data_IF_058887516114
#
_entry.id   IF_058887516114
#
_cell.length_a   1.000
_cell.length_b   1.000
_cell.length_c   1.000
_cell.angle_alpha   90.00
_cell.angle_beta   90.00
_cell.angle_gamma   90.00
#
_symmetry.space_group_name_H-M   'P 1'
#
loop_
_entity.id
_entity.type
_entity.pdbx_description
1 polymer ?
#
# COMPACT_ATOMS: atom_id res chain seq x y z
N UNK A 1 1.60 -15.28 -14.73
CA UNK A 1 1.99 -16.32 -15.56
C UNK A 1 2.97 -17.44 -15.19
N UNK A 2 2.60 -18.37 -16.18
CA UNK A 2 3.66 -19.67 -15.59
C UNK A 2 5.31 -18.43 -16.19
N UNK A 3 5.59 -18.53 -17.09
CA UNK A 3 6.69 -17.10 -17.73
C UNK A 3 7.03 -16.53 -16.66
N UNK A 4 6.47 -15.58 -15.50
CA UNK A 4 6.62 -14.81 -14.50
C UNK A 4 7.48 -15.68 -13.18
N UNK A 5 6.80 -16.88 -13.44
CA UNK A 5 7.27 -17.86 -12.19
C UNK A 5 8.45 -18.73 -12.42
N UNK A 6 8.95 -18.86 -13.62
CA UNK A 6 9.90 -19.36 -14.25
C UNK A 6 11.54 -18.32 -14.44
N UNK A 7 10.93 -17.08 -14.40
CA UNK A 7 11.67 -15.91 -14.39
C UNK A 7 11.93 -15.81 -12.72
N UNK A 8 10.94 -15.73 -12.03
CA UNK A 8 11.20 -15.71 -10.49
C UNK A 8 12.34 -16.71 -10.11
N UNK A 9 11.99 -17.67 -10.58
CA UNK A 9 12.55 -18.54 -10.21
C UNK A 9 14.45 -18.76 -10.39
N UNK A 10 14.33 -18.40 -11.93
CA UNK A 10 15.52 -18.52 -12.70
C UNK A 10 16.58 -17.35 -11.79
N UNK A 11 15.78 -16.20 -11.68
CA UNK A 11 16.09 -14.80 -11.00
C UNK A 11 16.43 -15.32 -9.50
N UNK A 12 16.19 -16.08 -8.60
CA UNK A 12 16.46 -16.69 -7.25
C UNK A 12 17.64 -17.96 -7.06
N UNK A 13 17.39 -18.61 -8.71
CA UNK A 13 18.73 -19.61 -9.04
C UNK A 13 20.11 -18.89 -9.11
N UNK A 14 19.78 -17.72 -10.09
CA UNK A 14 21.12 -16.80 -10.27
C UNK A 14 22.00 -16.02 -9.14
N UNK A 15 21.12 -15.73 -8.17
CA UNK A 15 21.52 -15.40 -6.93
C UNK A 15 22.06 -16.14 -6.00
N UNK A 16 21.69 -17.28 -6.20
CA UNK A 16 22.15 -18.41 -5.49
C UNK A 16 23.39 -19.08 -5.99
N UNK A 17 23.56 -18.59 -6.72
CA UNK A 17 25.05 -19.49 -7.82
C UNK A 17 25.87 -18.15 -7.67
N UNK A 18 25.70 -17.20 -7.46
CA UNK A 18 26.88 -15.97 -7.09
C UNK A 18 26.88 -15.65 -5.89
N UNK A 19 26.43 -16.25 -4.58
CA UNK A 19 26.65 -15.79 -3.60
C UNK A 19 27.14 -17.02 -2.79
N UNK A 20 28.19 -16.75 -2.27
CA UNK A 20 29.01 -17.84 -1.73
C UNK A 20 28.47 -18.10 0.15
N UNK A 21 27.88 -19.05 0.80
CA UNK A 21 27.59 -19.43 2.02
C UNK A 21 26.62 -19.53 2.21
N UNK A 22 26.01 -19.68 3.30
CA UNK A 22 24.82 -20.26 3.38
C UNK A 22 23.75 -19.51 3.17
N UNK A 23 22.55 -19.70 2.68
CA UNK A 23 21.51 -18.75 2.36
C UNK A 23 20.57 -19.28 3.05
N UNK A 24 19.49 -18.48 3.31
CA UNK A 24 18.64 -18.86 3.93
C UNK A 24 17.58 -19.62 2.78
N UNK A 25 16.22 -20.36 3.48
CA UNK A 25 15.41 -21.00 2.50
C UNK A 25 14.31 -20.40 1.82
N UNK A 26 14.41 -20.06 0.63
CA UNK A 26 12.88 -19.62 0.00
C UNK A 26 12.05 -20.08 -0.51
N UNK A 27 11.03 -19.38 -0.02
CA UNK A 27 9.51 -20.27 -1.01
C UNK A 27 8.92 -18.95 -1.63
N UNK A 28 8.81 -19.88 -2.80
CA UNK A 28 8.17 -18.47 -3.77
C UNK A 28 6.14 -19.37 -3.71
N UNK A 29 5.41 -18.28 -3.23
CA UNK A 29 4.21 -18.39 -3.23
C UNK A 29 3.67 -17.74 -4.60
N UNK A 30 3.55 -18.25 -5.25
CA UNK A 30 2.70 -17.46 -6.73
C UNK A 30 1.53 -18.03 -7.21
N UNK A 31 0.44 -17.22 -7.35
CA UNK A 31 -0.94 -17.64 -8.00
C UNK A 31 -1.62 -16.63 -7.37
N UNK A 32 -2.93 -16.72 -7.89
CA UNK A 32 -3.93 -15.53 -6.98
C UNK A 32 -4.34 -16.63 -5.83
N UNK A 33 -4.47 -15.32 -4.59
CA UNK A 33 -4.61 -15.43 -3.12
C UNK A 33 -5.80 -14.74 -2.87
N UNK A 34 -6.88 -15.15 -2.67
CA UNK A 34 -7.94 -14.70 -1.71
C UNK A 34 -7.42 -13.34 -0.73
N UNK A 35 -8.45 -12.25 0.07
CA UNK A 35 -8.02 -11.79 1.10
C UNK A 35 -8.33 -12.70 1.79
N UNK A 36 -9.36 -13.28 2.17
CA UNK A 36 -9.10 -14.31 3.21
C UNK A 36 -8.04 -14.98 3.71
N UNK A 37 -7.19 -15.55 2.73
CA UNK A 37 -5.83 -16.57 2.72
C UNK A 37 -4.81 -15.03 2.54
N UNK A 38 -4.83 -14.49 2.29
CA UNK A 38 -3.41 -13.59 2.62
C UNK A 38 -3.49 -12.92 3.77
N UNK A 39 -5.28 -12.39 4.39
CA UNK A 39 -5.26 -12.29 5.77
C UNK A 39 -4.84 -13.61 6.75
N UNK A 40 -4.94 -15.09 6.35
CA UNK A 40 -4.37 -16.13 7.48
C UNK A 40 -3.16 -15.85 7.17
N UNK A 41 -2.21 -15.48 5.96
CA UNK A 41 -0.66 -15.82 5.82
C UNK A 41 -0.19 -15.34 6.66
N UNK A 42 -0.63 -13.51 7.08
CA UNK A 42 0.18 -12.40 7.63
C UNK A 42 -0.42 -12.45 8.99
N UNK A 43 -1.33 -13.26 9.21
CA UNK A 43 -1.56 -13.60 10.56
C UNK A 43 -1.21 -14.63 11.18
N UNK A 44 -0.48 -15.48 10.12
CA UNK A 44 0.28 -16.82 10.26
C UNK A 44 1.49 -16.97 11.74
N UNK A 45 1.58 -17.58 12.52
CA UNK A 45 2.52 -17.41 13.70
C UNK A 45 3.50 -17.85 13.26
N UNK A 46 4.13 -18.54 12.54
CA UNK A 46 5.11 -18.58 11.53
C UNK A 46 5.85 -16.99 10.57
N UNK A 47 5.34 -16.22 10.51
CA UNK A 47 5.11 -15.24 9.88
C UNK A 47 5.62 -14.17 10.96
N UNK A 48 6.74 -14.08 11.00
CA UNK A 48 7.27 -13.13 11.97
C UNK A 48 7.21 -11.15 11.70
N UNK A 49 7.85 -11.66 10.48
CA UNK A 49 7.79 -10.03 9.84
C UNK A 49 7.76 -9.74 8.36
N UNK A 50 7.08 -8.42 7.89
CA UNK A 50 7.18 -8.37 6.37
C UNK A 50 8.29 -7.27 5.94
N UNK A 51 9.01 -7.85 4.58
CA UNK A 51 9.89 -6.74 4.12
C UNK A 51 9.60 -6.78 2.29
N UNK A 52 9.53 -4.95 2.24
CA UNK A 52 9.50 -4.49 1.29
C UNK A 52 10.34 -4.04 0.77
N UNK A 53 11.26 -3.80 -0.25
CA UNK A 53 12.47 -2.80 -0.85
C UNK A 53 11.99 -2.25 -2.10
N UNK A 54 10.36 -1.41 -2.33
CA UNK A 54 9.97 -0.91 -3.69
C UNK A 54 10.68 0.29 -3.51
N UNK A 55 10.81 0.41 -5.07
CA UNK A 55 11.41 1.88 -5.86
C UNK A 55 10.72 2.68 -5.32
N UNK A 56 9.01 2.71 -5.17
CA UNK A 56 7.77 3.38 -4.82
C UNK A 56 7.05 2.78 -5.05
N UNK A 57 5.85 3.27 -4.15
CA UNK A 57 4.28 2.51 -3.90
C UNK A 57 3.98 3.86 -4.00
N UNK A 58 2.60 3.77 -4.41
CA UNK A 58 1.28 4.99 -4.29
C UNK A 58 0.61 5.07 -3.04
N UNK A 59 0.69 3.89 -2.80
CA UNK A 59 0.41 3.85 -1.50
C UNK A 59 0.82 3.01 -0.29
N UNK A 60 0.58 1.71 -0.80
CA UNK A 60 1.59 0.87 -0.18
C UNK A 60 0.42 -0.38 0.67
N UNK A 61 -0.70 -0.35 -0.11
CA UNK A 61 -2.04 -1.15 0.93
C UNK A 61 -1.39 -2.31 1.49
N UNK A 62 -0.56 -3.47 0.65
CA UNK A 62 -0.03 -4.96 1.66
C UNK A 62 0.85 -4.27 2.74
N UNK A 63 1.45 -3.04 2.79
CA UNK A 63 2.37 -2.44 4.01
C UNK A 63 1.32 -2.40 4.65
N UNK A 64 0.42 -1.56 4.77
CA UNK A 64 -0.47 -1.20 5.59
C UNK A 64 -1.61 -2.37 5.95
N UNK A 65 -2.09 -3.29 5.65
CA UNK A 65 -2.44 -4.88 5.89
C UNK A 65 -2.25 -5.62 6.81
N UNK A 66 -0.62 -5.43 6.69
CA UNK A 66 0.14 -5.89 7.66
C UNK A 66 0.78 -5.47 8.77
N UNK A 67 0.50 -4.27 8.58
CA UNK A 67 0.81 -3.62 10.20
C UNK A 67 0.09 -3.87 10.93
N UNK A 68 -1.47 -3.78 10.43
CA UNK A 68 -2.23 -4.50 11.25
C UNK A 68 -2.44 -5.62 12.32
N UNK A 69 -1.88 -6.38 12.26
CA UNK A 69 -1.19 -7.80 12.77
C UNK A 69 -0.08 -7.70 13.76
N UNK A 70 0.07 -5.90 13.90
CA UNK A 70 1.00 -5.56 14.82
C UNK A 70 2.45 -6.65 14.93
N UNK A 71 2.91 -7.11 13.88
CA UNK A 71 4.56 -7.67 13.67
C UNK A 71 5.02 -6.71 13.05
N UNK A 72 6.17 -6.11 13.13
CA UNK A 72 7.21 -5.58 12.64
C UNK A 72 7.31 -5.77 11.51
N UNK A 73 7.53 -4.39 10.54
CA UNK A 73 8.08 -4.20 9.47
C UNK A 73 9.05 -3.70 8.99
N UNK A 74 10.05 -3.94 7.66
CA UNK A 74 11.15 -3.00 7.25
C UNK A 74 10.43 -2.81 5.58
N UNK A 75 10.51 -1.44 5.42
CA UNK A 75 10.34 -1.29 4.55
C UNK A 75 11.41 0.43 3.89
N UNK A 76 11.21 0.35 2.22
CA UNK A 76 11.85 1.86 1.94
C UNK A 76 10.93 2.71 2.75
N UNK A 77 11.98 3.55 2.80
CA UNK A 77 11.51 4.38 3.61
C UNK A 77 11.24 5.81 2.61
N UNK A 78 10.39 5.24 1.80
CA UNK A 78 9.89 6.50 0.40
C UNK A 78 8.94 5.95 0.30
N UNK A 79 8.39 7.39 -0.61
CA UNK A 79 6.69 7.10 -1.13
C UNK A 79 5.54 6.82 -0.49
N UNK A 80 4.19 6.27 -0.41
CA UNK A 80 2.77 6.33 -0.01
C UNK A 80 3.26 5.58 1.12
N UNK A 81 4.05 4.76 1.36
CA UNK A 81 4.26 3.70 2.57
C UNK A 81 4.49 4.38 3.66
N UNK A 82 5.21 6.12 3.60
CA UNK A 82 6.00 7.05 4.55
C UNK A 82 4.57 7.58 5.37
N UNK A 83 3.54 7.41 4.60
CA UNK A 83 1.99 8.04 5.68
C UNK A 83 1.54 7.41 6.78
N UNK A 84 1.86 5.84 6.63
CA UNK A 84 1.35 5.45 7.68
C UNK A 84 2.36 4.45 8.46
N UNK A 85 3.56 4.34 7.90
CA UNK A 85 4.63 3.88 8.26
C UNK A 85 5.72 5.09 8.67
N UNK A 86 5.75 4.92 10.11
CA UNK A 86 7.04 5.60 11.01
C UNK A 86 8.19 5.33 11.04
N UNK A 87 9.17 5.70 11.29
CA UNK A 87 10.63 5.91 12.30
C UNK A 87 10.48 5.04 13.58
N UNK A 88 9.49 5.39 14.17
CA UNK A 88 9.76 5.40 15.24
C UNK A 88 8.89 3.37 15.75
N UNK A 89 8.08 3.01 14.67
CA UNK A 89 7.46 2.04 14.84
C UNK A 89 7.74 1.30 13.85
N UNK A 90 8.59 1.33 12.52
CA UNK A 90 8.60 0.60 11.29
C UNK A 90 10.50 0.60 11.74
N UNK A 91 10.93 -0.18 10.50
CA UNK A 91 12.17 -0.09 10.22
C UNK A 91 12.18 0.39 8.88
N UNK A 92 12.91 1.60 8.44
CA UNK A 92 12.32 2.59 7.56
C UNK A 92 14.07 2.74 6.55
N UNK A 93 13.96 2.10 5.86
CA UNK A 93 15.33 2.02 5.43
C UNK A 93 15.78 3.54 4.37
N UNK A 94 16.71 3.90 4.66
CA UNK A 94 17.26 4.95 3.97
C UNK A 94 17.95 4.64 2.48
N UNK A 95 17.94 5.90 1.79
CA UNK A 95 18.38 5.54 -0.05
C UNK A 95 18.41 6.54 -0.68
N UNK A 96 18.84 6.37 -1.66
CA UNK A 96 18.96 7.30 -2.46
C UNK A 96 18.03 7.25 -4.10
N UNK A 97 17.83 8.61 -4.64
CA UNK A 97 17.10 8.63 -6.13
C UNK A 97 18.00 7.97 -7.30
N UNK A 98 18.09 7.11 -7.60
CA UNK A 98 18.85 6.87 -8.49
C UNK A 98 18.24 6.94 -9.98
N UNK A 99 18.88 6.67 -10.89
CA UNK A 99 18.29 6.57 -12.80
C UNK A 99 17.66 5.05 -12.78
N UNK A 100 16.44 4.81 -13.77
CA UNK A 100 16.43 4.15 -13.88
C UNK A 100 17.26 2.68 -14.74
N UNK A 101 17.32 1.61 -14.28
CA UNK A 101 18.15 1.03 -14.85
C UNK A 101 18.43 0.69 -16.40
N UNK A 102 18.89 0.52 -17.46
CA UNK A 102 18.63 0.02 -18.68
C UNK A 102 17.35 -0.84 -19.35
N UNK A 103 17.92 -2.02 -18.70
CA UNK A 103 17.11 -3.14 -18.76
C UNK A 103 15.90 -3.36 -18.29
N UNK A 104 15.06 -1.76 -17.20
CA UNK A 104 13.84 -2.15 -16.72
C UNK A 104 13.06 -0.16 -18.06
N UNK A 105 13.63 0.38 -18.55
CA UNK A 105 13.48 1.33 -19.34
C UNK A 105 12.53 0.46 -20.53
N UNK A 106 11.12 1.16 -20.26
CA UNK A 106 9.90 0.62 -21.31
C UNK A 106 9.36 1.77 -22.27
N UNK A 107 9.44 1.68 -23.54
CA UNK A 107 9.11 2.84 -24.29
C UNK A 107 7.67 3.42 -24.04
N UNK A 108 7.22 4.55 -24.16
CA UNK A 108 5.91 5.16 -23.03
C UNK A 108 5.52 4.46 -21.58
N UNK A 109 6.79 4.34 -20.93
CA UNK A 109 5.81 4.03 -19.87
C UNK A 109 6.89 4.08 -18.33
N UNK A 110 8.21 3.52 -18.79
CA UNK A 110 9.26 3.85 -17.81
C UNK A 110 10.53 4.36 -18.45
N UNK A 111 10.61 6.00 -18.40
CA UNK A 111 11.79 6.59 -19.32
C UNK A 111 13.36 6.47 -18.40
N UNK A 112 14.10 6.55 -19.72
CA UNK A 112 15.28 6.64 -19.32
C UNK A 112 16.01 7.61 -18.16
N UNK A 113 15.26 8.53 -18.10
CA UNK A 113 15.87 9.94 -17.13
C UNK A 113 14.84 9.79 -15.83
N UNK A 114 13.95 8.70 -15.79
CA UNK A 114 12.91 8.79 -14.87
C UNK A 114 14.12 8.49 -13.60
N UNK A 115 13.57 8.56 -12.61
CA UNK A 115 14.29 8.07 -11.08
C UNK A 115 13.00 7.29 -10.37
N UNK A 116 14.32 6.06 -9.77
CA UNK A 116 13.66 5.34 -8.61
C UNK A 116 14.41 5.23 -7.42
N UNK A 117 13.70 5.24 -6.39
CA UNK A 117 14.05 4.69 -4.80
C UNK A 117 14.77 4.31 -5.18
N UNK A 118 16.17 3.85 -4.97
CA UNK A 118 17.29 2.78 -4.32
C UNK A 118 17.22 2.63 -2.75
N UNK A 119 16.83 1.55 -2.19
CA UNK A 119 17.58 1.46 -0.72
C UNK A 119 18.91 1.02 -0.49
N UNK A 120 19.34 1.75 0.78
CA UNK A 120 20.57 1.38 0.67
C UNK A 120 21.20 -0.01 1.64
N UNK A 121 21.65 -0.82 1.04
CA UNK A 121 21.78 -2.37 1.06
C UNK A 121 22.20 -2.42 2.52
N UNK A 122 23.17 -2.24 2.69
CA UNK A 122 23.83 -1.88 4.02
C UNK A 122 23.15 -1.86 5.24
N UNK A 123 22.39 -1.19 5.34
CA UNK A 123 21.34 -0.25 6.21
C UNK A 123 20.42 -1.92 6.61
N UNK A 124 19.37 -2.36 5.19
CA UNK A 124 18.80 -3.49 4.84
C UNK A 124 19.27 -4.74 4.98
N UNK A 125 20.43 -4.87 4.96
CA UNK A 125 21.64 -5.80 5.80
C UNK A 125 21.21 -5.93 7.14
N UNK A 126 21.73 -4.57 7.88
CA UNK A 126 21.55 -5.02 9.10
C UNK A 126 20.45 -4.64 9.65
N UNK A 127 18.99 -3.94 9.23
CA UNK A 127 17.69 -4.14 9.75
C UNK A 127 17.34 -5.82 9.76
N UNK A 128 17.63 -6.74 9.22
CA UNK A 128 17.28 -8.21 8.47
C UNK A 128 18.10 -8.42 9.87
N UNK A 129 19.27 -8.47 9.79
CA UNK A 129 19.70 -9.35 11.14
C UNK A 129 19.45 -8.60 12.17
N UNK A 130 19.28 -7.54 12.41
CA UNK A 130 18.46 -6.74 13.85
C UNK A 130 17.26 -7.83 14.03
N UNK A 131 16.32 -7.50 13.10
CA UNK A 131 15.15 -7.96 13.06
C UNK A 131 14.76 -9.65 14.19
N UNK A 132 16.16 -10.40 13.20
CA UNK A 132 15.98 -11.68 13.54
C UNK A 132 16.98 -11.99 15.18
N UNK A 133 17.93 -11.15 15.41
CA UNK A 133 18.29 -11.17 17.02
C UNK A 133 17.94 -10.44 17.90
N UNK A 134 16.86 -9.31 17.44
CA UNK A 134 16.47 -8.74 18.39
C UNK A 134 14.77 -8.90 18.40
N UNK A 135 13.96 -9.70 17.92
CA UNK A 135 12.83 -9.96 17.59
C UNK A 135 11.76 -8.86 18.54
N UNK A 136 12.08 -9.06 19.46
CA UNK A 136 11.58 -8.55 20.90
C UNK A 136 11.01 -7.61 21.07
N UNK A 137 12.32 -6.52 20.79
CA UNK A 137 12.28 -5.29 20.70
C UNK A 137 11.43 -4.71 19.49
N UNK A 138 11.10 -4.62 18.40
CA UNK A 138 10.42 -4.43 17.51
C UNK A 138 8.89 -4.75 17.82
N UNK A 139 8.59 -5.40 18.20
CA UNK A 139 7.00 -6.29 18.79
C UNK A 139 6.13 -4.81 18.87
N UNK A 140 7.04 -3.96 20.48
CA UNK A 140 6.06 -3.50 21.17
C UNK A 140 5.88 -2.22 20.14
N UNK A 141 7.01 -1.56 19.65
CA UNK A 141 6.80 -0.62 18.22
C UNK A 141 5.76 -0.91 17.51
N UNK A 142 5.71 -2.38 16.91
CA UNK A 142 5.00 -2.73 15.70
C UNK A 142 3.67 -2.30 16.28
N UNK A 143 3.16 -3.14 17.27
CA UNK A 143 1.79 -3.26 17.96
C UNK A 143 1.09 -1.98 18.36
N UNK A 144 1.85 -0.75 18.92
CA UNK A 144 1.70 0.55 18.45
C UNK A 144 1.16 1.53 17.30
N UNK A 145 1.99 0.80 15.88
CA UNK A 145 1.65 1.14 14.97
C UNK A 145 0.21 0.30 14.38
N UNK A 146 0.30 -0.69 14.44
CA UNK A 146 -1.18 -1.45 14.50
C UNK A 146 -2.48 -0.28 14.93
N UNK A 147 -2.08 -0.30 16.31
CA UNK A 147 -2.89 0.67 17.05
C UNK A 147 -3.39 2.21 16.63
N UNK A 148 -2.14 2.47 15.96
CA UNK A 148 -2.67 3.82 15.12
C UNK A 148 -3.38 3.83 13.76
N UNK A 149 -2.62 3.13 13.11
CA UNK A 149 -2.96 2.41 11.69
C UNK A 149 -4.40 2.26 11.77
N UNK A 150 -5.14 1.18 13.05
CA UNK A 150 -6.74 0.87 12.91
C UNK A 150 -7.48 2.31 12.97
N UNK A 151 -6.90 3.30 14.21
CA UNK A 151 -7.69 4.52 14.42
C UNK A 151 -7.52 5.85 13.36
N UNK A 152 -6.35 5.77 12.31
CA UNK A 152 -6.34 6.51 11.64
C UNK A 152 -6.25 5.81 10.08
N UNK A 153 -7.06 5.17 9.89
CA UNK A 153 -6.49 4.19 8.28
C UNK A 153 -8.11 3.35 9.46
N UNK A 154 -9.11 3.58 9.83
CA UNK A 154 -10.59 3.15 9.45
C UNK A 154 -11.25 3.95 8.40
N UNK A 155 -12.14 3.01 8.07
CA UNK A 155 -13.73 3.64 7.20
C UNK A 155 -13.94 4.29 7.50
N UNK A 156 -14.39 4.72 8.62
CA UNK A 156 -15.05 5.95 9.83
C UNK A 156 -13.64 7.23 9.63
N UNK A 157 -12.25 6.52 9.78
CA UNK A 157 -11.80 8.13 9.60
C UNK A 157 -11.69 8.83 7.88
N UNK A 158 -12.19 7.44 7.35
CA UNK A 158 -11.28 7.89 6.07
C UNK A 158 -12.83 8.69 5.61
N UNK A 159 -13.97 8.34 5.67
CA UNK A 159 -15.40 9.14 5.88
C UNK A 159 -14.97 10.29 6.61
N UNK A 160 -14.58 10.64 7.53
CA UNK A 160 -14.91 11.71 8.45
C UNK A 160 -13.55 12.67 7.82
N UNK A 161 -12.80 12.44 6.60
CA UNK A 161 -11.80 13.21 6.64
C UNK A 161 -12.48 13.71 5.16
N UNK A 162 -12.85 13.00 4.54
CA UNK A 162 -14.47 13.18 2.81
C UNK A 162 -15.09 13.71 3.34
N UNK A 163 -15.88 13.86 4.26
CA UNK A 163 -16.57 14.64 4.57
C UNK A 163 -16.53 16.36 4.73
N UNK A 164 -15.03 16.16 6.09
CA UNK A 164 -14.70 18.06 5.56
C UNK A 164 -13.94 18.43 4.75
N UNK A 165 -13.86 17.79 4.02
CA UNK A 165 -12.97 17.94 2.68
C UNK A 165 -14.17 18.46 1.72
N UNK A 166 -15.61 17.75 1.54
CA UNK A 166 -16.32 17.61 0.88
C UNK A 166 -17.29 19.23 1.12
N UNK A 167 -17.25 19.35 2.85
CA UNK A 167 -17.29 20.55 3.47
C UNK A 167 -16.81 21.79 3.46
N UNK A 168 -15.51 21.99 2.66
CA UNK A 168 -14.99 22.76 2.97
C UNK A 168 -14.67 23.31 1.43
N UNK A 169 -14.54 22.42 0.19
CA UNK A 169 -14.73 22.54 -1.38
C UNK A 169 -15.95 22.65 -2.33
N UNK A 170 -17.04 21.70 -1.80
CA UNK A 170 -17.87 21.83 -3.08
C UNK A 170 -18.98 22.68 -2.06
N UNK A 171 -19.37 23.57 -2.67
CA UNK A 171 -20.07 24.53 -2.77
C UNK A 171 -21.66 23.79 -2.97
N UNK A 172 -22.38 24.46 -1.59
CA UNK A 172 -23.68 24.84 -1.80
C UNK A 172 -24.61 24.38 -3.02
N UNK A 173 -25.27 23.26 -3.52
CA UNK A 173 -25.62 23.57 -4.45
C UNK A 173 -27.10 24.31 -4.49
N UNK A 174 -27.87 24.77 -4.63
CA UNK A 174 -29.02 25.45 -5.11
C UNK A 174 -30.02 24.48 -4.99
N UNK A 175 -30.91 24.54 -4.07
CA UNK A 175 -32.10 23.81 -3.52
C UNK A 175 -33.03 24.20 -4.58
N UNK A 176 -33.54 22.77 -4.94
CA UNK A 176 -34.42 22.37 -6.24
C UNK A 176 -35.44 23.13 -5.59
N UNK A 177 -36.05 24.32 -6.50
CA UNK A 177 -37.41 24.71 -6.17
C UNK A 177 -38.23 24.01 -6.88
N UNK A 178 -39.11 23.87 -6.35
CA UNK A 178 -40.46 23.10 -6.34
C UNK A 178 -40.99 24.17 -7.55
N UNK A 179 -41.05 23.72 -9.10
CA UNK A 179 -41.80 24.41 -9.90
C UNK A 179 -43.37 24.06 -9.55
N UNK A 180 -43.98 24.91 -8.89
CA UNK A 180 -45.01 25.33 -8.79
C UNK A 180 -45.86 25.66 -10.25
N UNK A 181 -46.04 24.61 -10.91
CA UNK A 181 -46.93 24.84 -12.45
C UNK A 181 -48.00 26.02 -11.78
N UNK A 182 -48.76 27.21 -12.45
CA UNK A 182 -49.90 27.38 -12.60
C UNK A 182 -51.10 26.80 -12.70
N UNK A 183 -52.09 25.98 -12.38
CA UNK A 183 -53.10 25.46 -12.36
C UNK A 183 -53.59 26.27 -13.60
N UNK A 184 -53.76 25.77 -14.76
CA UNK A 184 -54.55 25.90 -15.91
C UNK A 184 -56.09 25.79 -15.58
N UNK A 185 -56.82 26.93 -15.54
CA UNK A 185 -58.10 26.96 -15.50
C UNK A 185 -58.88 26.34 -17.04
N UNK A 186 -58.87 25.78 -16.84
CA UNK A 186 -59.43 25.55 -18.29
C UNK A 186 -60.69 25.78 -18.96
N UNK A 187 -61.35 26.69 -20.10
CA UNK A 187 -62.72 27.62 -19.91
C UNK A 187 -63.77 26.42 -19.91
N UNK A 188 -64.85 26.26 -19.72
CA UNK A 188 -65.76 25.28 -19.50
C UNK A 188 -66.22 25.08 -20.89
N UNK A 189 -66.40 24.21 -21.75
CA UNK A 189 -67.29 24.07 -23.03
C UNK A 189 -68.78 24.15 -22.84
N UNK A 190 -69.34 24.98 -23.29
CA UNK A 190 -70.75 25.26 -23.37
C UNK A 190 -70.95 24.37 -24.54
N UNK A 191 -72.24 23.24 -23.95
CA UNK A 191 -73.17 22.79 -25.05
C UNK A 191 -73.96 23.48 -25.70
N UNK A 192 -73.56 24.14 -27.00
CA UNK A 192 -74.59 24.44 -27.64
C UNK A 192 -75.44 23.34 -27.67
N UNK A 193 -77.01 23.59 -27.68
CA UNK A 193 -77.78 22.14 -28.00
C UNK A 193 -78.89 22.56 -29.15
#
# INVERSE_FOLDING_TARGET
SIMDQESILKSIDDVRKETKGSLPKIYLLHGEVSDKEMNQLYNHPKIKAMVSFTKGEGFGRPLLEFSLTGKPIIASGWSGQVDFLDKDRALLIGGSLSNVHKSAVMKDALLEEAKWFTPDDNQAGFALKNIVKKYKDFVKPAKSLANKNKKEFSFEAMENVLNELFNKYIPEFPKQVELKLPSLKLPKLVKNG
#
